data_IF_248894844001
#
_entry.id   IF_248894844001
#
_cell.length_a   1.000
_cell.length_b   1.000
_cell.length_c   1.000
_cell.angle_alpha   90.00
_cell.angle_beta   90.00
_cell.angle_gamma   90.00
#
_symmetry.space_group_name_H-M   'P 1'
#
loop_
_entity.id
_entity.type
_entity.pdbx_description
1 polymer ?
#
# COMPACT_ATOMS: atom_id res chain seq x y z
N UNK A 1 7.69 -3.85 6.16
CA UNK A 1 7.51 -4.68 7.22
C UNK A 1 9.00 -3.98 7.73
N UNK A 2 9.35 -4.21 9.72
CA UNK A 2 11.06 -4.18 9.46
C UNK A 2 11.20 -5.57 10.30
N UNK A 3 12.13 -5.97 10.51
CA UNK A 3 12.40 -7.14 11.15
C UNK A 3 14.23 -6.99 11.47
N UNK A 4 14.81 -6.45 12.43
CA UNK A 4 15.90 -6.33 12.80
C UNK A 4 16.26 -5.15 11.71
N UNK A 5 17.49 -5.39 11.04
CA UNK A 5 18.05 -4.72 10.12
C UNK A 5 17.36 -4.44 9.21
N UNK A 6 15.88 -5.30 8.86
CA UNK A 6 15.88 -5.85 7.08
C UNK A 6 14.78 -4.77 6.96
N UNK A 7 14.73 -4.01 6.46
CA UNK A 7 13.31 -3.20 6.39
C UNK A 7 12.57 -3.77 4.36
N UNK A 8 11.34 -4.16 4.70
CA UNK A 8 10.88 -5.23 3.14
C UNK A 8 9.93 -4.38 3.16
N UNK A 9 9.35 -4.34 1.79
CA UNK A 9 7.83 -3.63 0.88
C UNK A 9 7.68 -4.89 -0.07
N UNK A 10 6.16 -4.71 0.05
CA UNK A 10 5.52 -6.03 -1.31
C UNK A 10 5.15 -5.08 -2.08
N UNK A 11 6.16 -4.42 -2.82
CA UNK A 11 5.94 -3.49 -4.14
C UNK A 11 7.05 -4.20 -5.17
N UNK A 12 8.13 -5.32 -4.96
CA UNK A 12 8.74 -5.37 -5.83
C UNK A 12 8.12 -6.50 -6.68
N UNK A 13 7.77 -6.86 -8.11
CA UNK A 13 7.31 -7.71 -9.02
C UNK A 13 7.75 -9.12 -8.32
N UNK A 14 6.99 -9.95 -8.53
CA UNK A 14 7.56 -11.44 -7.91
C UNK A 14 7.35 -12.29 -9.13
N UNK A 15 7.53 -13.99 -7.83
CA UNK A 15 6.67 -14.85 -9.27
C UNK A 15 5.10 -14.85 -9.39
N UNK A 16 5.08 -15.71 -10.27
CA UNK A 16 3.46 -15.88 -10.55
C UNK A 16 2.23 -14.92 -10.86
N UNK A 17 2.90 -13.78 -11.51
CA UNK A 17 2.69 -12.72 -11.90
C UNK A 17 1.58 -12.52 -12.99
N UNK A 18 0.18 -12.32 -12.66
CA UNK A 18 -1.34 -12.58 -13.00
C UNK A 18 -1.88 -11.37 -13.26
N UNK A 19 -2.59 -11.26 -14.64
CA UNK A 19 -3.86 -9.77 -14.31
C UNK A 19 -4.78 -10.79 -15.04
N UNK A 20 -5.99 -10.98 -14.65
CA UNK A 20 -7.18 -10.96 -15.24
C UNK A 20 -8.77 -10.55 -14.91
N UNK A 21 -9.35 -10.27 -15.67
CA UNK A 21 -10.48 -10.29 -15.43
C UNK A 21 -12.00 -10.92 -14.49
N UNK A 22 -12.04 -10.95 -13.75
CA UNK A 22 -13.09 -11.88 -12.71
C UNK A 22 -14.35 -11.76 -12.76
N UNK A 23 -15.34 -11.72 -11.89
CA UNK A 23 -16.36 -11.78 -12.04
C UNK A 23 -16.80 -10.67 -11.72
N UNK A 24 -18.13 -10.56 -12.45
CA UNK A 24 -18.87 -8.63 -12.74
C UNK A 24 -17.49 -7.67 -13.43
N UNK A 25 -16.71 -8.14 -13.99
CA UNK A 25 -15.89 -7.29 -15.04
C UNK A 25 -14.64 -6.55 -13.94
N UNK A 26 -14.59 -7.02 -12.75
CA UNK A 26 -13.26 -6.71 -11.61
C UNK A 26 -12.14 -7.26 -12.43
N UNK A 27 -11.23 -5.99 -12.03
CA UNK A 27 -10.02 -6.29 -13.02
C UNK A 27 -9.18 -6.81 -12.00
N UNK A 28 -8.40 -7.41 -11.52
CA UNK A 28 -7.05 -7.78 -10.93
C UNK A 28 -5.72 -8.10 -10.92
N UNK A 29 -4.85 -7.97 -10.40
CA UNK A 29 -3.62 -7.97 -10.14
C UNK A 29 -3.11 -8.78 -9.10
N UNK A 30 -1.95 -9.95 -9.10
CA UNK A 30 -1.74 -11.16 -8.28
C UNK A 30 -0.46 -11.22 -8.53
N UNK A 31 0.41 -11.45 -7.23
CA UNK A 31 2.06 -11.58 -7.61
C UNK A 31 2.35 -12.17 -6.12
N UNK A 32 2.86 -13.51 -6.10
CA UNK A 32 3.95 -13.61 -5.07
C UNK A 32 5.68 -13.12 -4.98
N UNK A 33 5.91 -12.79 -4.05
CA UNK A 33 7.22 -12.31 -3.65
C UNK A 33 7.52 -13.77 -2.79
N UNK A 34 8.19 -15.12 -3.50
CA UNK A 34 8.21 -16.01 -2.56
C UNK A 34 9.37 -16.17 -1.30
N UNK A 35 10.64 -14.73 -1.25
CA UNK A 35 11.30 -14.54 -0.33
C UNK A 35 10.60 -12.92 -0.41
N UNK A 36 10.71 -12.46 0.88
CA UNK A 36 10.55 -11.65 1.45
C UNK A 36 11.98 -10.32 0.44
N UNK A 37 11.04 -9.15 0.12
CA UNK A 37 12.47 -8.07 -0.90
C UNK A 37 12.52 -6.91 -0.01
N UNK A 38 13.18 -6.67 0.14
CA UNK A 38 14.46 -4.99 1.13
C UNK A 38 13.79 -3.86 0.43
N UNK A 39 13.93 -2.67 1.10
CA UNK A 39 13.28 -1.58 0.54
C UNK A 39 14.48 -1.60 -0.56
N UNK A 40 15.81 -2.13 -0.66
CA UNK A 40 16.68 -1.63 -1.69
C UNK A 40 17.02 -2.93 -2.95
N UNK A 41 15.76 -3.75 -2.81
CA UNK A 41 15.55 -4.11 -3.96
C UNK A 41 16.20 -6.34 -4.06
N UNK A 42 17.50 -6.05 -3.08
CA UNK A 42 18.02 -7.24 -2.51
C UNK A 42 16.90 -7.88 -1.79
N UNK A 43 16.97 -9.57 -1.84
CA UNK A 43 16.22 -10.34 -1.22
C UNK A 43 16.45 -10.13 0.57
N UNK A 44 15.45 -10.73 1.30
CA UNK A 44 15.55 -11.10 2.71
C UNK A 44 15.38 -12.34 2.60
N UNK A 45 16.08 -13.08 2.78
CA UNK A 45 16.38 -14.52 2.39
C UNK A 45 16.18 -15.13 4.12
N UNK A 46 15.11 -16.51 4.01
CA UNK A 46 15.04 -16.97 5.06
C UNK A 46 13.93 -16.46 6.44
N UNK A 47 13.42 -15.28 5.91
CA UNK A 47 12.51 -14.45 6.77
C UNK A 47 10.91 -14.97 6.35
N UNK A 48 10.36 -14.75 5.48
CA UNK A 48 9.10 -15.16 4.96
C UNK A 48 8.74 -14.87 3.71
N UNK A 49 7.17 -14.82 3.10
CA UNK A 49 7.39 -14.43 2.11
C UNK A 49 6.04 -13.44 2.17
N UNK A 50 5.19 -13.10 0.91
CA UNK A 50 3.66 -12.42 0.60
C UNK A 50 3.24 -12.29 -0.64
N UNK A 51 2.10 -12.96 -0.72
CA UNK A 51 1.43 -12.80 -1.68
C UNK A 51 0.24 -11.32 -1.82
N UNK A 52 0.46 -10.47 -2.81
CA UNK A 52 0.13 -9.61 -2.99
C UNK A 52 -0.86 -9.60 -4.14
N UNK A 53 -2.17 -9.17 -3.93
CA UNK A 53 -3.28 -8.95 -4.33
C UNK A 53 -4.06 -7.93 -4.41
N UNK A 54 -4.64 -7.41 -5.51
CA UNK A 54 -5.13 -5.99 -6.29
C UNK A 54 -6.48 -6.34 -6.70
N UNK A 55 -7.44 -5.80 -6.72
CA UNK A 55 -8.96 -5.58 -7.03
C UNK A 55 -9.07 -4.67 -7.52
N UNK A 56 -10.14 -4.36 -8.48
CA UNK A 56 -10.34 -3.20 -9.06
C UNK A 56 -12.08 -3.48 -9.49
N UNK A 57 -13.43 -2.98 -9.10
CA UNK A 57 -14.20 -3.10 -9.60
C UNK A 57 -15.46 -1.98 -9.18
N UNK A 58 -16.09 -1.76 -9.36
CA UNK A 58 -16.98 -0.60 -9.12
C UNK A 58 -16.97 0.64 -8.74
N UNK A 59 -15.68 1.02 -9.17
CA UNK A 59 -14.74 2.43 -8.39
C UNK A 59 -14.48 2.00 -7.01
N UNK A 60 -14.31 1.29 -6.39
CA UNK A 60 -13.64 0.66 -5.86
C UNK A 60 -12.60 -0.36 -5.75
N UNK A 61 -11.36 0.40 -5.09
CA UNK A 61 -9.54 -0.47 -5.08
C UNK A 61 -9.65 -1.35 -3.62
N UNK A 62 -9.37 -2.50 -4.29
CA UNK A 62 -9.19 -3.44 -2.46
C UNK A 62 -7.01 -3.88 -2.85
N UNK A 63 -6.59 -3.80 -2.02
CA UNK A 63 -5.39 -4.36 -1.78
C UNK A 63 -5.41 -5.16 -0.82
N UNK A 64 -4.70 -6.49 -0.80
CA UNK A 64 -4.82 -7.66 -0.06
C UNK A 64 -3.01 -7.87 0.16
N UNK A 65 -2.45 -7.62 1.40
CA UNK A 65 -1.33 -8.38 1.29
C UNK A 65 -1.33 -9.47 2.23
N UNK A 66 -0.34 -10.98 1.94
CA UNK A 66 -0.48 -11.99 2.90
C UNK A 66 0.88 -12.50 3.47
N UNK A 67 0.98 -12.06 4.63
CA UNK A 67 2.52 -12.59 4.90
C UNK A 67 2.66 -13.84 5.75
N UNK A 68 3.94 -14.52 5.05
CA UNK A 68 4.02 -15.98 6.24
C UNK A 68 5.40 -16.11 6.10
N UNK A 69 5.34 -16.24 7.68
CA UNK A 69 7.22 -16.20 7.76
C UNK A 69 7.97 -17.56 8.23
N UNK A 70 8.72 -18.05 7.61
CA UNK A 70 9.80 -19.19 7.53
C UNK A 70 10.17 -20.03 9.16
N UNK A 71 10.16 -19.17 9.80
CA UNK A 71 10.49 -19.36 11.39
C UNK A 71 10.22 -18.36 12.10
N UNK A 72 9.84 -18.59 13.54
CA UNK A 72 9.49 -17.41 14.40
C UNK A 72 9.99 -16.00 14.54
N UNK A 73 9.69 -15.41 14.05
CA UNK A 73 10.56 -14.11 13.93
C UNK A 73 9.67 -12.79 14.63
N UNK A 74 10.30 -11.76 15.33
CA UNK A 74 9.65 -10.29 16.10
C UNK A 74 9.66 -9.91 14.78
N UNK A 75 8.52 -8.95 14.24
CA UNK A 75 8.50 -8.11 13.63
C UNK A 75 8.44 -7.00 14.59
N UNK A 76 9.34 -6.04 14.32
CA UNK A 76 9.68 -4.81 14.74
C UNK A 76 8.69 -3.72 14.84
N UNK A 77 8.84 -3.49 13.44
CA UNK A 77 7.60 -2.10 12.92
C UNK A 77 7.12 -2.61 11.56
N UNK A 78 5.32 -2.26 11.67
CA UNK A 78 4.59 -1.99 10.48
C UNK A 78 4.63 -0.60 10.01
N UNK A 79 4.34 -0.17 8.65
CA UNK A 79 4.29 1.12 8.61
C UNK A 79 3.16 0.75 6.58
N UNK A 80 2.19 1.51 6.74
CA UNK A 80 1.93 1.48 5.13
C UNK A 80 1.47 3.29 5.02
N UNK A 81 2.13 3.99 3.92
CA UNK A 81 1.66 5.21 3.62
C UNK A 81 0.42 5.40 3.33
N UNK A 82 -0.55 6.34 3.24
CA UNK A 82 -1.49 6.87 2.42
C UNK A 82 -1.11 7.95 1.95
N UNK A 83 -0.97 8.46 0.62
CA UNK A 83 -0.33 9.61 -0.34
C UNK A 83 -1.47 9.85 -0.77
N UNK A 84 -2.02 11.12 -0.74
CA UNK A 84 -2.69 12.43 -1.37
C UNK A 84 -1.73 12.89 -1.93
N UNK A 85 -1.76 13.12 -3.64
CA UNK A 85 -1.53 13.64 -4.46
C UNK A 85 -2.25 14.66 -4.51
N UNK A 86 -1.80 16.25 -5.04
CA UNK A 86 -2.31 16.84 -5.79
C UNK A 86 -2.13 17.31 -7.00
N UNK A 87 -3.51 17.61 -7.63
CA UNK A 87 -2.94 17.90 -9.35
C UNK A 87 -1.95 18.67 -9.70
N UNK A 88 -1.66 18.23 -11.00
CA UNK A 88 -0.31 19.37 -11.40
C UNK A 88 -0.85 21.27 -11.25
N UNK A 89 0.28 21.29 -11.11
CA UNK A 89 0.60 23.16 -11.19
C UNK A 89 0.09 23.60 -12.72
N UNK A 90 1.06 22.92 -13.44
CA UNK A 90 1.09 23.94 -14.91
C UNK A 90 1.39 22.03 -15.48
N UNK A 91 0.21 22.35 -16.85
CA UNK A 91 0.06 20.99 -17.48
C UNK A 91 -1.11 20.44 -17.22
N UNK A 92 -2.02 20.36 -17.31
CA UNK A 92 -3.33 20.12 -16.63
C UNK A 92 -4.16 20.29 -17.47
N UNK A 93 -6.00 19.60 -18.15
CA UNK A 93 -6.78 20.23 -19.28
C UNK A 93 -8.09 19.78 -17.72
N UNK A 94 -8.78 21.31 -17.88
CA UNK A 94 -9.79 21.13 -17.06
C UNK A 94 -10.73 19.93 -17.08
N UNK A 95 -10.56 18.94 -17.74
CA UNK A 95 -11.48 17.61 -17.80
C UNK A 95 -10.08 16.72 -16.91
N UNK A 96 -8.88 16.93 -16.65
CA UNK A 96 -8.07 16.05 -15.83
C UNK A 96 -8.57 15.86 -14.64
N UNK A 97 -8.47 14.13 -14.18
CA UNK A 97 -9.65 13.78 -12.99
C UNK A 97 -8.10 14.11 -11.94
N UNK A 98 -8.82 14.53 -10.88
CA UNK A 98 -7.90 14.76 -9.37
C UNK A 98 -9.12 13.92 -8.47
N UNK A 99 -8.27 14.03 -7.37
CA UNK A 99 -8.64 13.60 -6.14
C UNK A 99 -9.93 15.02 -5.84
N UNK A 100 -10.94 14.38 -5.38
CA UNK A 100 -12.52 15.10 -4.71
C UNK A 100 -12.14 15.49 -3.03
N UNK A 101 -12.84 16.25 -2.50
CA UNK A 101 -12.64 16.49 -1.48
C UNK A 101 -12.93 15.15 -0.17
N UNK A 102 -13.81 14.42 -0.78
CA UNK A 102 -13.76 13.04 0.47
C UNK A 102 -12.27 12.14 0.16
N UNK A 103 -11.58 12.61 -0.84
CA UNK A 103 -10.17 11.61 -0.60
C UNK A 103 -10.35 10.52 -1.15
N UNK A 104 -9.34 9.58 -0.56
CA UNK A 104 -9.10 8.18 -1.25
C UNK A 104 -10.22 7.03 -0.35
N UNK A 105 -11.14 7.72 0.45
CA UNK A 105 -12.04 7.07 1.17
C UNK A 105 -11.53 5.89 1.56
N UNK A 106 -9.88 5.50 2.26
CA UNK A 106 -9.42 4.20 2.86
C UNK A 106 -9.73 3.47 3.98
N UNK A 107 -10.31 2.22 3.70
CA UNK A 107 -10.92 1.68 4.79
C UNK A 107 -9.53 0.38 5.24
N UNK A 108 -9.79 0.02 6.67
CA UNK A 108 -8.97 -1.12 7.01
C UNK A 108 -10.43 -2.31 7.21
N UNK A 109 -10.03 -3.34 6.42
CA UNK A 109 -10.60 -4.05 6.16
C UNK A 109 -10.52 -5.20 7.24
N UNK A 110 -9.38 -5.63 6.79
CA UNK A 110 -8.43 -6.37 7.93
C UNK A 110 -6.85 -6.18 8.45
N UNK A 111 -6.60 -6.58 9.38
CA UNK A 111 -5.65 -5.69 10.25
C UNK A 111 -5.13 -6.65 11.25
N UNK A 112 -4.21 -7.97 11.02
CA UNK A 112 -3.80 -8.80 11.62
C UNK A 112 -2.35 -8.15 12.49
N UNK A 113 -2.03 -7.29 11.95
CA UNK A 113 -1.02 -6.40 12.64
C UNK A 113 -1.12 -5.51 13.64
N UNK A 114 -2.51 -5.31 14.24
CA UNK A 114 -3.04 -4.25 15.02
C UNK A 114 -2.37 -2.79 14.87
N UNK A 115 -2.17 -2.39 13.72
CA UNK A 115 -1.45 -1.08 13.44
C UNK A 115 -2.56 0.11 13.81
N UNK A 116 -2.50 1.74 14.17
CA UNK A 116 -2.68 2.36 14.04
C UNK A 116 -2.98 3.85 13.61
N UNK A 117 -4.07 4.22 13.05
CA UNK A 117 -3.77 5.34 12.50
C UNK A 117 -2.96 6.59 12.76
N UNK A 118 -1.91 7.43 12.43
CA UNK A 118 -1.10 8.58 13.03
C UNK A 118 -2.14 9.56 12.28
N UNK A 119 -1.39 10.89 12.68
CA UNK A 119 -2.10 12.29 12.09
C UNK A 119 -1.92 12.05 10.35
N UNK A 120 -2.52 13.40 9.76
CA UNK A 120 -2.39 13.64 8.49
C UNK A 120 -1.46 14.92 9.00
N UNK A 121 -0.24 14.35 7.96
CA UNK A 121 0.59 15.51 7.95
C UNK A 121 0.45 16.79 6.21
N UNK A 122 0.53 17.69 6.63
CA UNK A 122 0.67 18.51 4.83
C UNK A 122 2.17 18.93 4.55
N UNK A 123 2.31 18.32 3.07
CA UNK A 123 3.26 18.31 2.63
C UNK A 123 3.92 19.09 1.39
N UNK A 124 2.26 20.40 1.15
CA UNK A 124 2.39 20.53 -0.17
C UNK A 124 3.37 21.36 -0.61
N UNK A 125 3.74 21.99 0.60
CA UNK A 125 5.39 23.01 0.23
C UNK A 125 6.09 22.53 0.10
N UNK A 126 6.87 20.93 0.73
CA UNK A 126 7.60 20.47 0.77
C UNK A 126 8.56 19.75 -0.58
N UNK A 127 9.47 20.48 -1.28
CA UNK A 127 9.85 19.96 -2.49
C UNK A 127 10.72 18.77 -2.59
N UNK A 128 10.51 17.85 -1.18
CA UNK A 128 10.97 16.57 -1.31
C UNK A 128 10.21 15.36 -1.62
N UNK A 129 8.55 15.79 -1.79
CA UNK A 129 7.35 15.20 -1.31
C UNK A 129 6.84 15.51 -3.15
N UNK A 130 7.57 14.95 -3.74
CA UNK A 130 6.85 15.36 -5.16
C UNK A 130 7.29 14.13 -6.29
N UNK A 131 6.79 14.16 -6.76
CA UNK A 131 6.09 12.40 -7.70
C UNK A 131 5.55 13.36 -9.33
N UNK A 132 6.28 12.54 -10.27
CA UNK A 132 5.67 12.59 -11.99
C UNK A 132 4.65 12.79 -11.66
N UNK A 133 3.40 12.73 -11.13
CA UNK A 133 1.86 13.31 -11.08
C UNK A 133 1.25 14.17 -10.25
N UNK A 134 2.73 15.07 -9.88
CA UNK A 134 2.78 16.60 -9.37
C UNK A 134 3.03 16.51 -7.40
N UNK A 135 2.52 17.95 -6.89
CA UNK A 135 3.06 17.35 -5.26
C UNK A 135 2.00 16.41 -4.26
N UNK A 136 2.67 16.13 -3.27
CA UNK A 136 2.26 15.55 -2.40
C UNK A 136 1.69 16.64 -1.38
N UNK A 137 0.50 15.78 -1.21
CA UNK A 137 -0.76 17.37 -0.15
C UNK A 137 -0.35 16.57 1.14
N UNK A 138 -0.53 15.59 1.33
CA UNK A 138 -1.03 15.10 2.65
C UNK A 138 -0.53 13.45 2.46
N UNK A 139 0.09 13.12 4.00
CA UNK A 139 0.04 11.64 3.94
C UNK A 139 -0.01 11.42 5.21
N UNK A 140 -0.60 10.14 5.55
CA UNK A 140 -0.82 9.48 6.70
C UNK A 140 -0.83 8.31 7.06
N UNK A 141 -0.31 7.74 7.95
CA UNK A 141 0.53 6.47 7.90
C UNK A 141 -0.55 5.61 9.11
N UNK A 142 -0.39 4.67 8.63
CA UNK A 142 -0.95 2.84 9.46
C UNK A 142 0.26 2.42 9.78
N UNK A 143 0.39 2.83 11.20
CA UNK A 143 1.09 2.42 11.89
C UNK A 143 1.69 1.34 12.85
N UNK A 144 2.19 0.39 13.20
CA UNK A 144 2.72 -0.26 14.54
C UNK A 144 4.44 -0.38 14.65
N UNK A 145 4.02 0.50 15.85
CA UNK A 145 5.77 1.04 16.26
C UNK A 145 6.31 0.26 17.45
N UNK A 146 5.55 -1.09 17.98
CA UNK A 146 5.91 -1.88 19.15
C UNK A 146 5.68 -3.29 18.23
N UNK A 147 6.52 -4.41 18.56
CA UNK A 147 6.62 -5.85 18.10
C UNK A 147 5.78 -6.82 17.97
N UNK A 148 6.23 -6.77 17.05
CA UNK A 148 5.13 -8.25 17.19
C UNK A 148 5.70 -9.70 16.84
N UNK A 149 5.23 -10.61 17.32
CA UNK A 149 6.03 -11.79 17.51
C UNK A 149 4.96 -12.58 16.18
N UNK A 150 5.91 -12.86 14.81
CA UNK A 150 5.32 -13.60 13.89
C UNK A 150 5.40 -15.58 13.93
N UNK A 151 4.80 -16.14 13.68
CA UNK A 151 4.74 -17.38 13.47
C UNK A 151 5.02 -18.34 12.72
N UNK A 152 5.53 -19.21 12.19
CA UNK A 152 5.32 -20.24 11.07
C UNK A 152 3.77 -20.66 10.94
N UNK A 153 3.55 -20.84 9.73
CA UNK A 153 2.31 -21.34 9.94
C UNK A 153 1.24 -20.79 10.26
N UNK A 154 1.09 -19.56 10.70
CA UNK A 154 0.29 -18.60 10.69
C UNK A 154 0.74 -17.79 9.12
N UNK A 155 -0.86 -16.68 9.04
CA UNK A 155 -1.17 -16.40 8.17
C UNK A 155 -1.18 -14.75 8.61
N UNK A 156 -0.92 -13.42 8.06
CA UNK A 156 -1.19 -12.20 8.48
C UNK A 156 -1.69 -11.22 7.83
N UNK A 157 -2.70 -11.03 7.50
CA UNK A 157 -3.16 -10.30 6.55
C UNK A 157 -3.00 -8.50 6.96
N UNK A 158 -3.22 -7.86 5.92
CA UNK A 158 -3.32 -6.81 5.58
C UNK A 158 -4.07 -6.13 4.27
N UNK A 159 -5.89 -6.04 4.55
CA UNK A 159 -6.67 -5.36 3.52
C UNK A 159 -7.08 -4.19 3.63
N UNK A 160 -6.62 -3.41 2.85
CA UNK A 160 -7.50 -2.35 2.56
C UNK A 160 -8.53 -2.18 1.31
N UNK A 161 -9.43 -1.13 1.22
CA UNK A 161 -9.80 -0.56 0.51
C UNK A 161 -9.98 0.77 0.36
N UNK A 162 -10.56 1.25 -0.84
CA UNK A 162 -9.83 2.94 -1.60
C UNK A 162 -11.71 2.96 -2.06
N UNK A 163 -12.28 3.63 -1.82
CA UNK A 163 -13.40 4.51 -3.24
C UNK A 163 -13.22 5.75 -3.33
N UNK A 164 -12.01 6.07 -4.05
CA UNK A 164 -11.51 7.41 -4.35
C UNK A 164 -12.44 8.63 -5.20
N UNK A 165 -13.25 9.63 -4.49
CA UNK A 165 -13.69 10.73 -4.51
C UNK A 165 -12.45 10.95 -6.01
N UNK A 166 -13.65 11.51 -7.05
CA UNK A 166 -12.98 11.51 -8.44
C UNK A 166 -13.14 12.53 -8.47
N UNK A 167 -13.27 13.67 -8.83
CA UNK A 167 -13.61 15.20 -9.62
C UNK A 167 -12.66 15.79 -10.47
N UNK A 168 -13.34 16.69 -11.78
CA UNK A 168 -12.42 17.23 -12.66
C UNK A 168 -11.56 18.57 -12.08
N UNK A 169 -10.44 19.09 -12.43
CA UNK A 169 -9.77 19.89 -12.34
C UNK A 169 -10.25 21.37 -11.81
N UNK A 170 -10.60 21.75 -12.84
CA UNK A 170 -11.46 22.72 -12.88
C UNK A 170 -13.14 23.16 -12.86
N UNK A 171 -13.75 21.88 -12.43
CA UNK A 171 -14.90 22.62 -11.29
C UNK A 171 -15.05 22.99 -10.25
#
# INVERSE_FOLDING_TARGET
LTFGDSVIIPSYYGKNCVTGIGLKKSFYLRFDQPDLIKTDGTFAYGIGSCQVQWSFSEGRVQSEFSFKVKNQVTMDKMRLALVIGSPHSTYRLGTTLRQGPEGLRANVEVDDFHATWGSFETLTDDPDYRGYAGNIHYVQYLVRDHPLVMRPGQQYKLVLSYQPDIAFADE
#
